data_IF_125776504001
#
_entry.id   IF_125776504001
#
_cell.length_a   1.000
_cell.length_b   1.000
_cell.length_c   1.000
_cell.angle_alpha   90.00
_cell.angle_beta   90.00
_cell.angle_gamma   90.00
#
_symmetry.space_group_name_H-M   'P 1'
#
loop_
_entity.id
_entity.type
_entity.pdbx_description
1 polymer ?
#
# COMPACT_ATOMS: atom_id res chain seq x y z
N UNK A 1 16.43 -7.68 4.26
CA UNK A 1 15.74 -7.09 5.10
C UNK A 1 14.57 -7.29 4.63
N UNK A 2 13.46 -7.67 5.81
CA UNK A 2 11.91 -7.69 4.94
C UNK A 2 11.78 -6.36 5.14
N UNK A 3 10.47 -6.38 4.36
CA UNK A 3 9.78 -4.90 4.00
C UNK A 3 8.22 -5.72 4.18
N UNK A 4 7.56 -4.33 4.35
CA UNK A 4 6.18 -3.87 4.43
C UNK A 4 5.21 -3.63 2.91
N UNK A 5 4.34 -4.13 2.61
CA UNK A 5 3.69 -3.32 1.54
C UNK A 5 2.39 -3.27 1.51
N UNK A 6 2.01 -2.13 0.97
CA UNK A 6 0.65 -1.81 0.99
C UNK A 6 0.09 -2.64 -0.47
N UNK A 7 -1.07 -2.91 -0.86
CA UNK A 7 -1.76 -2.80 -2.53
C UNK A 7 -2.76 -1.96 -2.03
N UNK A 8 -3.35 -1.42 -2.66
CA UNK A 8 -4.56 -0.38 -2.77
C UNK A 8 -5.17 -0.19 -4.40
N UNK A 9 -6.72 -0.46 -4.01
CA UNK A 9 -7.09 -0.10 -5.38
C UNK A 9 -8.41 0.97 -5.05
N UNK A 10 -7.97 1.95 -5.77
CA UNK A 10 -9.02 3.76 -5.42
C UNK A 10 -9.04 3.93 -6.28
N UNK A 11 -10.61 5.35 -6.04
CA UNK A 11 -11.20 5.68 -7.01
C UNK A 11 -10.06 6.76 -7.41
N UNK A 12 -10.74 7.52 -8.31
CA UNK A 12 -10.03 9.13 -8.68
C UNK A 12 -10.14 10.21 -7.55
N UNK A 13 -11.06 10.00 -6.72
CA UNK A 13 -11.49 10.79 -5.37
C UNK A 13 -11.11 10.31 -4.56
N UNK A 14 -10.06 9.35 -4.57
CA UNK A 14 -9.55 8.30 -3.44
C UNK A 14 -9.94 7.76 -2.38
N UNK A 15 -11.10 7.44 -2.74
CA UNK A 15 -11.80 6.05 -1.73
C UNK A 15 -11.46 4.63 -2.19
N UNK A 16 -11.29 3.73 -1.63
CA UNK A 16 -11.26 2.26 -1.91
C UNK A 16 -12.54 1.74 -2.67
N UNK A 17 -11.78 1.21 -3.64
CA UNK A 17 -12.81 0.63 -4.54
C UNK A 17 -12.55 -1.31 -4.42
N UNK A 18 -13.71 -1.73 -4.24
CA UNK A 18 -13.48 -2.96 -4.51
C UNK A 18 -14.80 -3.65 -5.35
N UNK A 19 -14.01 -5.28 -5.62
CA UNK A 19 -15.24 -5.85 -6.49
C UNK A 19 -15.22 -5.36 -8.16
N UNK A 20 -13.91 -4.66 -8.58
CA UNK A 20 -13.66 -4.12 -9.92
C UNK A 20 -12.71 -5.04 -10.82
N UNK A 21 -13.10 -5.95 -10.46
CA UNK A 21 -12.37 -7.41 -11.18
C UNK A 21 -12.57 -7.46 -12.51
N UNK A 22 -14.54 -7.41 -13.07
CA UNK A 22 -14.92 -7.62 -14.16
C UNK A 22 -14.39 -5.88 -15.48
N UNK A 23 -14.30 -5.29 -14.72
CA UNK A 23 -14.37 -4.15 -15.47
C UNK A 23 -12.91 -3.39 -15.26
N UNK A 24 -11.91 -4.11 -14.49
CA UNK A 24 -10.33 -4.01 -14.58
C UNK A 24 -9.63 -4.64 -14.53
N UNK A 25 -9.08 -6.32 -15.60
CA UNK A 25 -8.90 -7.29 -15.53
C UNK A 25 -7.19 -6.74 -14.83
N UNK A 26 -6.39 -5.82 -15.67
CA UNK A 26 -5.45 -5.66 -15.55
C UNK A 26 -5.01 -5.34 -13.80
N UNK A 27 -5.93 -5.07 -13.16
CA UNK A 27 -5.88 -5.00 -11.97
C UNK A 27 -5.32 -6.28 -10.75
N UNK A 28 -6.04 -7.56 -11.34
CA UNK A 28 -6.17 -8.54 -11.28
C UNK A 28 -5.13 -9.79 -11.53
N UNK A 29 -4.37 -9.02 -12.81
CA UNK A 29 -2.94 -9.13 -12.91
C UNK A 29 -1.91 -8.96 -11.89
N UNK A 30 -1.97 -7.59 -11.38
CA UNK A 30 -1.10 -6.87 -10.49
C UNK A 30 -1.49 -7.20 -9.26
N UNK A 31 -2.61 -7.42 -8.54
CA UNK A 31 -2.52 -8.45 -7.29
C UNK A 31 -2.15 -9.14 -7.52
N UNK A 32 -2.29 -10.34 -8.58
CA UNK A 32 -1.71 -11.87 -8.63
C UNK A 32 -0.23 -11.83 -8.45
N UNK A 33 0.25 -11.22 -9.00
CA UNK A 33 1.92 -10.76 -8.46
C UNK A 33 2.70 -9.91 -7.54
N UNK A 34 1.76 -9.15 -6.81
CA UNK A 34 2.10 -8.90 -5.63
C UNK A 34 2.22 -9.95 -4.26
N UNK A 35 0.79 -10.78 -4.79
CA UNK A 35 0.63 -11.38 -3.62
C UNK A 35 1.08 -12.97 -3.93
N UNK A 36 1.76 -13.31 -5.47
CA UNK A 36 3.05 -14.61 -5.38
C UNK A 36 4.16 -14.05 -4.87
N UNK A 37 4.46 -12.66 -4.90
CA UNK A 37 5.80 -12.40 -4.32
C UNK A 37 5.72 -12.03 -2.86
N UNK A 38 4.44 -12.05 -2.30
CA UNK A 38 5.07 -12.28 -0.66
C UNK A 38 4.74 -13.23 0.01
N UNK A 39 5.80 -12.91 1.12
CA UNK A 39 5.96 -14.30 1.66
C UNK A 39 5.14 -14.43 2.64
N UNK A 40 4.13 -13.42 3.40
CA UNK A 40 2.86 -13.11 4.32
C UNK A 40 2.18 -12.22 3.54
N UNK A 41 0.78 -12.73 4.27
CA UNK A 41 -0.55 -11.72 3.64
C UNK A 41 -0.82 -11.56 5.26
N UNK A 42 -0.89 -10.13 4.97
CA UNK A 42 -1.50 -9.46 6.55
C UNK A 42 -2.79 -9.74 6.73
N UNK A 43 -3.62 -8.73 7.68
CA UNK A 43 -4.99 -8.78 7.68
C UNK A 43 -4.90 -8.04 8.88
N UNK A 44 -6.85 -7.00 9.27
CA UNK A 44 -6.89 -6.45 10.58
C UNK A 44 -6.54 -7.38 12.15
N UNK A 45 -5.84 -8.64 11.91
CA UNK A 45 -5.86 -9.84 13.14
C UNK A 45 -4.68 -9.59 13.37
N UNK A 46 -3.79 -9.19 12.10
CA UNK A 46 -2.31 -9.56 12.03
C UNK A 46 -1.66 -8.75 13.80
N UNK A 47 -0.85 -9.98 14.19
CA UNK A 47 -0.04 -9.37 15.42
C UNK A 47 1.23 -8.29 14.84
N UNK A 48 1.17 -7.27 15.08
CA UNK A 48 1.74 -6.42 14.94
C UNK A 48 3.22 -6.75 15.32
N UNK A 49 3.13 -6.40 16.80
CA UNK A 49 4.54 -7.11 17.72
C UNK A 49 5.23 -8.01 16.70
N UNK A 50 5.02 -9.18 16.54
CA UNK A 50 5.96 -10.18 15.57
C UNK A 50 6.26 -9.22 14.30
N UNK A 51 5.26 -9.00 13.60
CA UNK A 51 6.07 -7.97 12.39
C UNK A 51 7.28 -6.86 12.70
N UNK A 52 6.87 -6.29 13.70
CA UNK A 52 7.96 -5.80 13.91
C UNK A 52 9.44 -6.52 14.58
N UNK A 53 9.46 -7.57 15.49
CA UNK A 53 10.30 -7.94 15.54
C UNK A 53 11.02 -9.07 14.42
N UNK A 54 10.31 -9.10 13.26
CA UNK A 54 10.73 -9.69 12.55
C UNK A 54 11.36 -8.73 11.30
N UNK A 55 10.68 -7.42 11.49
CA UNK A 55 11.71 -6.65 10.47
C UNK A 55 12.48 -6.24 11.49
N UNK A 56 13.31 -6.08 12.38
CA UNK A 56 14.32 -5.71 13.14
C UNK A 56 15.47 -6.94 12.61
N UNK A 57 15.31 -8.13 12.39
CA UNK A 57 16.01 -8.62 11.96
C UNK A 57 16.38 -8.77 10.48
N UNK A 58 17.94 -8.21 10.36
CA UNK A 58 18.88 -7.73 9.02
C UNK A 58 18.73 -9.28 8.45
N UNK A 59 18.63 -10.53 8.50
CA UNK A 59 18.96 -11.46 7.68
C UNK A 59 17.26 -12.06 7.26
N UNK A 60 16.56 -11.33 7.57
CA UNK A 60 15.18 -11.78 7.13
C UNK A 60 15.31 -10.50 5.98
N UNK A 61 14.41 -11.25 4.73
CA UNK A 61 14.17 -10.76 3.58
C UNK A 61 12.65 -11.05 3.03
N UNK A 62 11.83 -11.77 4.09
CA UNK A 62 10.21 -11.43 4.02
C UNK A 62 9.48 -10.23 3.70
N UNK A 63 8.65 -10.58 2.84
CA UNK A 63 7.96 -9.00 2.18
C UNK A 63 6.79 -9.56 2.65
N UNK A 64 6.06 -8.58 3.69
CA UNK A 64 4.40 -8.73 3.87
C UNK A 64 4.13 -7.73 2.93
N UNK A 65 2.64 -8.44 3.05
CA UNK A 65 1.74 -7.46 2.01
C UNK A 65 0.23 -7.55 2.91
N UNK A 66 -0.13 -5.94 2.84
CA UNK A 66 -1.63 -6.08 3.09
C UNK A 66 -2.21 -5.33 1.86
N UNK A 67 -3.67 -6.22 1.59
CA UNK A 67 -4.43 -5.05 0.60
C UNK A 67 -5.50 -4.16 1.86
N UNK A 68 -5.31 -3.18 0.94
CA UNK A 68 -6.47 -1.66 1.56
C UNK A 68 -7.59 -2.26 1.01
N UNK A 69 -8.66 -2.35 2.28
CA UNK A 69 -9.71 -3.05 2.16
C UNK A 69 -10.35 -2.10 3.16
N UNK A 70 -11.86 -1.64 3.60
CA UNK A 70 -12.28 -1.23 4.80
C UNK A 70 -11.51 -1.93 6.32
N UNK A 71 -12.09 -3.01 6.25
CA UNK A 71 -11.52 -4.03 7.37
C UNK A 71 -10.17 -3.70 7.75
N UNK A 72 -9.52 -3.63 7.00
CA UNK A 72 -8.01 -3.70 7.07
C UNK A 72 -7.63 -1.83 7.42
N UNK A 73 -8.58 -0.83 7.09
CA UNK A 73 -8.35 0.46 7.32
C UNK A 73 -7.38 1.12 8.79
N UNK A 74 -8.01 0.22 9.47
CA UNK A 74 -7.45 0.35 11.21
C UNK A 74 -5.99 0.04 11.78
N UNK A 75 -5.79 -1.29 10.44
CA UNK A 75 -4.15 -1.59 10.98
C UNK A 75 -3.47 -1.09 10.25
N UNK A 76 -3.38 -0.49 8.71
CA UNK A 76 -2.79 -0.20 7.64
C UNK A 76 -2.50 1.40 8.33
N UNK A 77 -3.60 1.99 8.98
CA UNK A 77 -3.61 3.24 9.60
C UNK A 77 -2.60 3.31 10.80
N UNK A 78 -2.76 2.37 11.82
CA UNK A 78 -0.87 2.07 12.71
C UNK A 78 0.11 2.17 12.05
N UNK A 79 -0.27 0.95 11.28
CA UNK A 79 1.10 0.50 10.22
C UNK A 79 2.00 1.83 9.58
N UNK A 80 1.02 2.91 9.14
CA UNK A 80 1.30 4.01 8.81
C UNK A 80 2.19 5.16 9.50
N UNK A 81 1.25 5.09 10.77
CA UNK A 81 1.72 5.99 12.32
C UNK A 81 3.04 5.65 12.40
N UNK A 82 3.56 3.89 12.33
CA UNK A 82 4.16 3.39 13.21
C UNK A 82 5.55 3.61 12.56
N UNK A 83 5.68 3.69 11.24
CA UNK A 83 6.53 4.17 10.02
C UNK A 83 6.88 2.86 9.68
N UNK A 84 6.10 1.43 9.37
CA UNK A 84 6.61 -0.45 9.29
C UNK A 84 6.19 0.20 7.70
N UNK A 85 5.68 0.75 7.38
CA UNK A 85 5.87 0.62 5.67
C UNK A 85 6.75 1.58 5.00
N UNK A 86 7.23 0.42 3.85
CA UNK A 86 8.33 0.72 2.98
C UNK A 86 7.58 0.89 1.83
N UNK A 87 6.53 0.38 0.70
CA UNK A 87 6.53 0.31 -0.27
C UNK A 87 4.77 0.47 -0.07
N UNK A 88 4.24 1.38 -1.40
CA UNK A 88 2.47 1.40 -1.20
C UNK A 88 2.59 1.70 -2.86
N UNK A 89 1.75 0.51 -3.19
CA UNK A 89 1.33 0.18 -4.75
C UNK A 89 -0.01 0.77 -4.40
N UNK A 90 -0.80 1.51 -5.28
CA UNK A 90 -1.81 1.85 -5.78
C UNK A 90 -1.96 1.90 -7.29
N UNK A 91 -3.45 1.18 -7.24
CA UNK A 91 -3.92 0.96 -8.65
C UNK A 91 -5.16 2.10 -8.81
N UNK A 92 -5.23 3.10 -9.30
CA UNK A 92 -6.71 3.96 -9.46
C UNK A 92 -7.00 3.75 -10.28
N UNK A 93 -8.53 3.45 -10.76
CA UNK A 93 -9.59 3.03 -11.77
C UNK A 93 -10.15 4.74 -11.95
N UNK A 94 -10.21 5.07 -13.42
CA UNK A 94 -11.08 5.81 -13.89
C UNK A 94 -12.84 6.02 -13.15
N UNK A 95 -13.02 6.19 -12.14
CA UNK A 95 -14.11 6.35 -11.45
C UNK A 95 -14.37 7.16 -10.19
N UNK A 96 -15.55 8.07 -10.02
CA UNK A 96 -15.62 8.94 -9.09
C UNK A 96 -16.46 8.07 -7.99
N UNK A 97 -15.96 7.71 -7.04
CA UNK A 97 -16.87 7.29 -6.41
C UNK A 97 -17.81 7.59 -5.12
N UNK A 98 -17.36 8.85 -5.13
CA UNK A 98 -17.72 9.99 -4.31
C UNK A 98 -18.18 10.11 -2.36
N UNK A 99 -18.10 8.33 -2.27
CA UNK A 99 -18.71 8.10 -0.73
C UNK A 99 -17.57 7.05 -0.69
N UNK A 100 -17.54 6.13 0.72
CA UNK A 100 -16.73 5.27 1.25
C UNK A 100 -15.65 5.46 2.15
N UNK A 101 -14.53 4.92 2.35
CA UNK A 101 -13.30 4.63 3.05
C UNK A 101 -11.98 4.99 2.16
N UNK A 102 -11.61 5.97 2.85
CA UNK A 102 -10.33 6.39 1.87
C UNK A 102 -9.09 5.87 2.73
N UNK A 103 -8.19 5.54 2.08
CA UNK A 103 -6.98 4.97 2.81
C UNK A 103 -6.15 6.35 3.67
N UNK A 104 -5.89 7.24 3.49
CA UNK A 104 -5.43 7.91 4.20
C UNK A 104 -6.05 9.70 4.48
N UNK A 105 -6.99 9.47 5.42
CA UNK A 105 -7.98 10.18 5.70
C UNK A 105 -7.53 11.17 6.97
N UNK A 106 -7.05 10.15 8.14
CA UNK A 106 -6.61 10.34 9.56
C UNK A 106 -5.14 10.38 9.88
N UNK A 107 -4.51 9.97 9.01
CA UNK A 107 -2.98 10.05 9.22
C UNK A 107 -2.04 9.77 8.13
N UNK A 108 -1.38 10.96 7.74
CA UNK A 108 -0.21 11.71 6.62
C UNK A 108 0.47 11.75 7.63
N UNK A 109 1.69 10.75 7.47
CA UNK A 109 2.89 10.53 8.57
C UNK A 109 3.46 12.29 8.49
N UNK A 110 3.82 12.99 9.74
CA UNK A 110 4.57 13.83 9.10
C UNK A 110 5.93 13.77 9.17
N UNK A 111 6.68 14.21 8.12
CA UNK A 111 7.98 13.86 7.56
C UNK A 111 8.77 12.30 7.02
N UNK A 112 7.68 11.65 6.64
CA UNK A 112 7.93 10.65 5.60
C UNK A 112 8.40 10.83 4.55
N UNK A 113 9.70 10.83 3.69
CA UNK A 113 9.70 11.59 2.04
C UNK A 113 9.55 10.00 1.87
N UNK A 114 8.43 9.86 0.81
CA UNK A 114 8.02 9.07 -0.56
C UNK A 114 8.37 9.63 -1.95
N UNK A 115 8.78 8.61 -2.19
CA UNK A 115 8.99 8.74 -3.60
C UNK A 115 8.20 8.66 -5.00
N UNK A 116 7.62 8.47 -5.84
CA UNK A 116 7.35 7.74 -6.63
C UNK A 116 8.36 7.22 -7.46
N UNK A 117 8.48 5.98 -7.29
CA UNK A 117 9.49 4.97 -8.24
C UNK A 117 9.31 5.13 -9.97
N UNK A 118 7.71 4.20 -10.12
CA UNK A 118 7.47 4.70 -11.34
C UNK A 118 5.89 4.37 -11.09
N UNK A 119 5.57 4.79 -12.73
CA UNK A 119 3.77 5.19 -12.86
C UNK A 119 3.42 4.35 -13.95
N UNK A 120 2.44 3.89 -14.42
CA UNK A 120 1.90 3.25 -15.52
C UNK A 120 0.73 3.39 -15.31
N UNK A 121 0.15 3.62 -16.85
CA UNK A 121 -0.68 3.54 -17.42
C UNK A 121 -1.50 2.34 -17.87
N UNK A 122 -2.62 1.52 -17.65
CA UNK A 122 -2.99 0.27 -18.60
C UNK A 122 -4.30 0.75 -19.56
N UNK A 123 -4.38 0.11 -20.94
CA UNK A 123 -5.65 0.45 -21.63
C UNK A 123 -6.75 0.72 -21.19
N UNK A 124 -7.33 0.23 -19.97
CA UNK A 124 -8.63 0.23 -19.60
C UNK A 124 -8.33 1.87 -18.75
N UNK A 125 -7.62 2.56 -18.81
CA UNK A 125 -7.28 3.81 -18.34
C UNK A 125 -6.99 3.73 -16.75
N UNK A 126 -6.52 2.17 -16.49
CA UNK A 126 -6.38 1.91 -14.70
C UNK A 126 -4.35 2.82 -14.49
N UNK A 127 -4.42 3.68 -13.94
CA UNK A 127 -3.37 3.94 -13.57
C UNK A 127 -2.20 3.80 -12.03
N UNK A 128 -1.22 2.98 -12.43
CA UNK A 128 -0.45 2.18 -11.10
C UNK A 128 0.69 3.36 -10.69
N UNK A 129 0.74 3.47 -9.80
CA UNK A 129 1.66 4.58 -9.11
C UNK A 129 2.46 2.79 -8.09
N UNK A 130 3.49 3.06 -7.79
CA UNK A 130 4.39 2.52 -6.53
C UNK A 130 5.06 3.88 -6.23
N UNK A 131 4.74 3.95 -4.87
CA UNK A 131 5.38 4.57 -3.97
C UNK A 131 6.70 4.13 -2.95
N UNK A 132 7.46 4.43 -3.19
CA UNK A 132 8.90 3.50 -1.63
C UNK A 132 9.02 5.27 -0.84
N UNK A 133 9.52 4.46 0.29
CA UNK A 133 9.89 5.09 1.27
C UNK A 133 11.37 5.55 1.32
N UNK A 134 11.88 6.74 1.58
CA UNK A 134 13.02 7.24 0.93
C UNK A 134 14.03 7.59 2.68
N UNK A 135 13.64 6.89 3.57
CA UNK A 135 14.28 6.98 4.62
C UNK A 135 13.61 8.45 5.69
N UNK A 136 14.18 8.56 6.84
CA UNK A 136 14.25 10.16 7.28
C UNK A 136 14.64 11.28 6.86
N UNK A 137 13.34 11.69 6.79
CA UNK A 137 13.37 13.20 6.20
C UNK A 137 14.77 14.09 6.33
N UNK A 138 15.66 14.13 5.59
CA UNK A 138 17.16 14.95 5.95
C UNK A 138 16.51 16.71 5.52
N UNK A 139 16.97 16.86 6.50
CA UNK A 139 16.44 18.70 6.40
C UNK A 139 17.02 19.59 5.21
N UNK A 140 17.89 18.52 5.05
CA UNK A 140 19.48 18.97 4.12
C UNK A 140 19.16 19.35 2.67
N UNK A 141 17.99 18.42 2.00
CA UNK A 141 17.87 18.02 0.49
C UNK A 141 16.06 19.30 0.40
N UNK A 142 16.58 20.43 -0.03
CA UNK A 142 15.78 21.58 -0.70
C UNK A 142 17.01 22.35 -1.85
#
# INVERSE_FOLDING_TARGET
MAKVQIFAVQSIDGYMVEGCKEQYPSLYDERAVLYQGATFILNADSPLSMLMEDLENECNDAVYLIEALPRNESIINTMLQMRLVDEIVICTVPVMQGNGTRLFRTCIPPATCWESESTSISKNGTVRTVFRKIGPFDKNRV
#
